data_IF_806901262304
#
_entry.id   IF_806901262304
#
_cell.length_a   1.000
_cell.length_b   1.000
_cell.length_c   1.000
_cell.angle_alpha   90.00
_cell.angle_beta   90.00
_cell.angle_gamma   90.00
#
_symmetry.space_group_name_H-M   'P 1'
#
loop_
_entity.id
_entity.type
_entity.pdbx_description
1 polymer ?
#
# COMPACT_ATOMS: atom_id res chain seq x y z
N UNK A 1 -37.61 0.27 -4.24
CA UNK A 1 -36.38 1.44 -3.92
C UNK A 1 -35.00 -0.07 -3.49
N UNK A 2 -34.27 0.33 -5.41
CA UNK A 2 -33.12 -0.90 -4.52
C UNK A 2 -31.52 -0.16 -4.25
N UNK A 3 -31.30 -0.61 -3.51
CA UNK A 3 -29.95 0.37 -2.84
C UNK A 3 -28.81 0.14 -3.76
N UNK A 4 -28.76 1.04 -4.15
CA UNK A 4 -27.51 1.45 -5.58
C UNK A 4 -26.22 1.58 -4.97
N UNK A 5 -25.19 0.60 -5.32
CA UNK A 5 -23.78 0.70 -4.66
C UNK A 5 -23.06 1.69 -5.18
N UNK A 6 -22.72 2.88 -4.45
CA UNK A 6 -22.06 4.15 -4.24
C UNK A 6 -20.59 4.07 -4.73
N UNK A 7 -19.38 4.55 -5.25
CA UNK A 7 -18.71 4.35 -5.35
C UNK A 7 -17.51 4.58 -3.99
N UNK A 8 -18.55 5.29 -2.93
CA UNK A 8 -17.74 5.34 -1.65
C UNK A 8 -18.19 4.06 -0.97
N UNK A 9 -18.81 2.90 -1.26
CA UNK A 9 -19.29 1.58 -0.65
C UNK A 9 -18.32 0.88 -1.17
N UNK A 10 -17.97 0.65 -2.40
CA UNK A 10 -16.93 0.29 -2.86
C UNK A 10 -15.46 0.18 -2.35
N UNK A 11 -15.34 1.50 -2.48
CA UNK A 11 -13.89 1.57 -1.63
C UNK A 11 -13.74 1.15 -0.25
N UNK A 12 -14.93 1.77 0.41
CA UNK A 12 -15.30 0.73 1.98
C UNK A 12 -14.65 -0.64 2.30
N UNK A 13 -15.43 -1.60 0.64
CA UNK A 13 -15.51 -2.80 0.36
C UNK A 13 -13.98 -3.58 0.06
N UNK A 14 -13.30 -2.69 -1.05
CA UNK A 14 -11.46 -2.65 -1.54
C UNK A 14 -10.41 -2.00 0.33
N UNK A 15 -10.72 -1.60 0.99
CA UNK A 15 -10.14 -1.37 2.08
C UNK A 15 -10.54 -3.07 2.95
N UNK A 16 -11.41 -2.99 3.32
CA UNK A 16 -11.91 -4.38 4.06
C UNK A 16 -11.43 -5.31 3.37
N UNK A 17 -11.22 -5.56 2.21
CA UNK A 17 -10.57 -6.68 1.52
C UNK A 17 -9.46 -6.96 1.90
N UNK A 18 -8.02 -5.03 2.14
CA UNK A 18 -6.98 -5.41 2.06
C UNK A 18 -6.69 -5.26 3.79
N UNK A 19 -7.78 -5.42 4.55
CA UNK A 19 -7.03 -5.56 5.48
C UNK A 19 -7.46 -6.69 6.10
N UNK A 20 -8.55 -7.65 5.82
CA UNK A 20 -8.49 -9.02 5.61
C UNK A 20 -7.35 -10.01 5.10
N UNK A 21 -6.83 -9.31 4.02
CA UNK A 21 -6.10 -10.02 2.75
C UNK A 21 -4.53 -9.67 3.93
N UNK A 22 -4.21 -8.96 4.28
CA UNK A 22 -3.02 -8.76 5.42
C UNK A 22 -3.09 -9.58 6.48
N UNK A 23 -4.28 -9.93 7.15
CA UNK A 23 -4.03 -10.55 8.44
C UNK A 23 -4.05 -11.96 8.00
N UNK A 24 -5.04 -12.69 7.00
CA UNK A 24 -4.17 -14.03 6.40
C UNK A 24 -3.04 -14.11 5.80
N UNK A 25 -2.72 -13.18 5.16
CA UNK A 25 -1.21 -13.29 4.49
C UNK A 25 -0.14 -13.13 5.90
N UNK A 26 -0.49 -12.81 7.25
CA UNK A 26 0.65 -12.24 7.71
C UNK A 26 1.54 -11.11 8.05
N UNK A 27 0.75 -9.86 6.89
CA UNK A 27 1.14 -8.35 7.25
C UNK A 27 -0.20 -7.92 8.30
N UNK A 28 0.69 -6.70 8.90
CA UNK A 28 0.25 -5.43 9.82
C UNK A 28 0.55 -4.10 8.69
N UNK A 29 -0.70 -3.74 9.40
CA UNK A 29 -0.53 -2.19 8.44
C UNK A 29 -1.12 -0.93 9.26
N UNK A 30 -0.43 0.08 8.39
CA UNK A 30 -0.39 1.53 9.43
C UNK A 30 -1.18 2.74 8.15
N UNK A 31 -2.31 3.02 8.34
CA UNK A 31 -2.79 4.23 7.76
C UNK A 31 -1.81 5.32 7.33
N UNK A 32 -1.14 5.89 6.46
CA UNK A 32 -0.71 6.90 6.12
C UNK A 32 -1.64 8.30 7.27
N UNK A 33 -1.84 8.42 7.46
CA UNK A 33 -2.99 9.60 7.89
C UNK A 33 -2.82 9.39 9.70
N UNK A 34 -2.48 7.73 10.21
CA UNK A 34 -2.18 7.80 11.36
C UNK A 34 -1.16 7.56 12.01
N UNK A 35 -0.12 7.66 11.09
CA UNK A 35 1.54 7.61 10.93
C UNK A 35 2.24 9.08 12.11
N UNK A 36 1.80 8.83 13.46
CA UNK A 36 3.23 9.41 14.42
C UNK A 36 4.05 8.99 14.68
N UNK A 37 4.94 9.46 14.20
CA UNK A 37 6.31 8.92 14.89
C UNK A 37 6.72 9.34 16.21
N UNK A 38 7.34 8.86 16.84
CA UNK A 38 7.51 8.88 18.18
C UNK A 38 8.64 8.14 18.33
N UNK A 39 9.67 8.77 18.37
CA UNK A 39 10.77 8.54 18.55
C UNK A 39 10.98 7.47 16.74
N UNK A 40 11.18 6.12 17.16
CA UNK A 40 11.39 5.55 15.71
C UNK A 40 10.62 4.38 15.65
N UNK A 41 9.53 4.28 16.92
CA UNK A 41 8.28 3.14 16.55
C UNK A 41 7.22 3.66 16.21
N UNK A 42 6.70 2.88 15.46
CA UNK A 42 5.18 2.90 14.92
C UNK A 42 4.27 1.65 15.42
N UNK A 43 3.17 1.82 15.65
CA UNK A 43 2.21 0.82 16.11
C UNK A 43 0.83 0.32 14.81
N UNK A 44 1.52 -0.56 14.51
CA UNK A 44 0.91 -1.49 12.71
C UNK A 44 -0.46 -2.07 13.56
N UNK A 45 -1.69 -2.56 12.77
CA UNK A 45 -2.92 -2.99 13.05
C UNK A 45 -2.47 -4.25 12.11
N UNK A 46 -3.20 -5.25 13.01
CA UNK A 46 -3.17 -7.02 12.62
C UNK A 46 -4.61 -7.31 13.11
N UNK A 47 -5.44 -7.62 12.45
CA UNK A 47 -7.02 -7.60 13.14
C UNK A 47 -7.27 -7.18 14.64
N UNK A 48 -7.42 -7.40 15.43
CA UNK A 48 -7.40 -7.15 16.92
C UNK A 48 -5.83 -6.45 17.42
N UNK A 49 -5.22 -6.54 17.27
CA UNK A 49 -3.79 -6.78 17.65
C UNK A 49 -3.01 -5.99 17.39
N UNK A 50 -2.24 -5.00 17.91
CA UNK A 50 -1.39 -3.77 17.75
C UNK A 50 -0.46 -4.34 18.10
N UNK A 51 1.05 -4.07 17.18
CA UNK A 51 2.21 -4.43 16.89
C UNK A 51 3.14 -3.35 17.01
N UNK A 52 3.82 -3.07 18.02
CA UNK A 52 5.11 -1.96 17.94
C UNK A 52 6.18 -2.35 17.36
N UNK A 53 6.32 -1.46 16.24
CA UNK A 53 7.60 -2.24 15.26
C UNK A 53 8.84 -0.76 14.61
N UNK A 54 9.94 -1.00 15.66
CA UNK A 54 10.72 -0.20 15.61
C UNK A 54 12.04 -0.11 14.24
N UNK A 55 11.56 0.65 13.72
CA UNK A 55 11.95 1.57 12.26
C UNK A 55 13.34 1.33 12.55
N UNK A 56 14.29 1.07 11.42
CA UNK A 56 15.85 1.38 11.45
C UNK A 56 15.82 3.45 11.00
N UNK A 57 16.53 3.85 11.32
CA UNK A 57 16.98 5.64 11.40
C UNK A 57 16.97 5.75 9.50
N UNK A 58 17.53 4.97 8.89
CA UNK A 58 18.02 4.76 7.51
C UNK A 58 16.56 5.07 6.60
N UNK A 59 15.55 4.28 7.46
CA UNK A 59 13.83 4.76 6.90
C UNK A 59 13.11 5.54 7.59
N UNK A 60 13.04 6.03 8.68
CA UNK A 60 12.59 6.81 8.93
C UNK A 60 12.39 8.28 8.82
N UNK A 61 13.38 8.59 7.99
CA UNK A 61 13.42 10.17 7.07
C UNK A 61 12.50 9.23 5.89
N UNK A 62 12.18 8.77 4.95
CA UNK A 62 11.39 8.36 4.05
C UNK A 62 10.27 8.36 4.75
N UNK A 63 10.11 7.37 5.71
CA UNK A 63 8.39 7.42 6.10
C UNK A 63 8.01 8.98 6.77
N UNK A 64 8.88 10.04 7.43
CA UNK A 64 8.68 10.88 8.24
C UNK A 64 8.00 11.63 6.65
N UNK A 65 8.90 11.52 5.49
CA UNK A 65 8.46 12.64 4.35
C UNK A 65 7.26 12.15 3.43
N UNK A 66 6.82 11.07 2.98
CA UNK A 66 5.80 10.07 2.46
C UNK A 66 4.87 10.16 3.45
N UNK A 67 4.53 9.92 4.42
CA UNK A 67 3.50 10.24 5.59
C UNK A 67 3.07 11.65 5.40
N UNK A 68 3.74 12.72 4.99
CA UNK A 68 2.94 13.93 4.92
C UNK A 68 2.21 13.86 4.02
N UNK A 69 0.80 14.48 4.59
CA UNK A 69 -0.21 15.25 3.58
C UNK A 69 0.24 16.12 2.30
N UNK A 70 0.32 16.17 1.41
CA UNK A 70 0.13 17.09 0.10
C UNK A 70 -0.97 18.13 -0.10
N UNK A 71 -1.64 18.92 -0.03
CA UNK A 71 -2.86 19.52 0.37
C UNK A 71 -3.89 18.88 0.77
N UNK A 72 -3.73 17.94 1.88
CA UNK A 72 -4.55 16.96 2.34
C UNK A 72 -4.59 15.46 1.93
N UNK A 73 -3.96 15.43 0.47
CA UNK A 73 -3.57 14.13 0.10
C UNK A 73 -2.54 13.54 0.62
N UNK A 74 -2.89 11.85 0.70
CA UNK A 74 -1.92 11.01 1.16
C UNK A 74 -1.49 11.00 -0.41
N UNK A 75 0.26 10.49 -0.40
CA UNK A 75 0.90 9.60 -1.52
C UNK A 75 0.17 8.46 -1.68
N UNK A 76 0.10 7.87 -0.76
CA UNK A 76 -0.07 5.98 -0.62
C UNK A 76 -1.01 5.91 0.10
N UNK A 77 -1.67 5.07 0.94
CA UNK A 77 -2.47 4.42 1.34
C UNK A 77 -2.29 4.32 2.69
N UNK A 78 -1.75 3.30 2.73
CA UNK A 78 -0.61 2.80 4.02
C UNK A 78 0.69 2.25 3.74
N UNK A 79 1.09 1.91 4.94
CA UNK A 79 2.27 1.39 5.09
C UNK A 79 2.17 0.26 5.69
N UNK A 80 2.82 -0.45 5.08
CA UNK A 80 2.53 -2.38 5.70
C UNK A 80 3.78 -2.84 5.99
N UNK A 81 4.04 -3.98 7.05
CA UNK A 81 5.10 -4.36 7.51
C UNK A 81 4.87 -6.15 7.61
N UNK A 82 5.53 -6.73 7.19
CA UNK A 82 5.41 -8.31 7.15
C UNK A 82 5.86 -9.24 8.36
N UNK A 83 4.82 -9.14 9.33
CA UNK A 83 4.97 -10.20 11.00
C UNK A 83 4.85 -11.28 10.71
N UNK A 84 4.89 -12.18 10.19
CA UNK A 84 4.37 -13.58 9.82
C UNK A 84 2.95 -14.10 10.64
N UNK A 85 2.84 -15.24 10.99
CA UNK A 85 1.56 -16.02 11.73
C UNK A 85 2.17 -16.19 13.51
N UNK A 86 2.38 -15.51 13.93
CA UNK A 86 2.92 -15.68 15.23
C UNK A 86 1.36 -15.52 16.44
N UNK A 87 1.62 -16.79 17.43
CA UNK A 87 0.33 -16.79 18.51
C UNK A 87 0.87 -15.58 19.06
N UNK A 88 2.05 -15.16 19.81
CA UNK A 88 2.23 -14.18 20.51
C UNK A 88 3.33 -13.35 19.51
N UNK A 89 3.14 -11.93 19.75
CA UNK A 89 4.23 -10.56 19.24
C UNK A 89 4.83 -10.20 20.53
N UNK A 90 6.14 -9.94 20.53
CA UNK A 90 7.32 -9.20 21.55
C UNK A 90 6.69 -7.65 21.77
N UNK A 91 7.03 -6.99 22.27
CA UNK A 91 6.71 -6.06 22.88
C UNK A 91 6.84 -4.66 22.03
N UNK A 92 8.00 -4.94 21.44
CA UNK A 92 8.40 -4.08 20.31
C UNK A 92 9.44 -5.38 19.03
N UNK A 93 9.31 -5.35 17.85
CA UNK A 93 9.95 -5.66 16.79
C UNK A 93 10.56 -4.72 16.27
N UNK A 94 11.51 -5.37 15.84
CA UNK A 94 12.73 -4.58 15.15
C UNK A 94 12.17 -4.68 13.70
N UNK A 95 12.12 -3.80 12.73
CA UNK A 95 11.33 -3.82 11.19
C UNK A 95 12.87 -4.69 10.44
N UNK A 96 12.69 -5.43 9.81
CA UNK A 96 13.47 -5.92 8.48
C UNK A 96 12.92 -5.05 7.64
N UNK A 97 13.65 -3.66 6.72
CA UNK A 97 13.44 -3.06 5.52
C UNK A 97 12.64 -3.71 4.45
N UNK A 98 13.15 -5.27 4.59
CA UNK A 98 12.87 -6.04 3.29
C UNK A 98 11.46 -6.59 3.63
N UNK A 99 10.63 -6.12 4.93
CA UNK A 99 9.69 -6.29 5.27
C UNK A 99 8.42 -5.43 5.32
N UNK A 100 9.00 -4.16 5.00
CA UNK A 100 8.02 -3.10 4.82
C UNK A 100 7.79 -2.75 3.31
N UNK A 101 6.86 -2.24 3.23
CA UNK A 101 6.48 -1.81 1.64
C UNK A 101 4.96 -0.50 1.99
N UNK A 102 5.56 0.52 1.01
CA UNK A 102 4.30 1.15 0.71
C UNK A 102 3.12 0.44 -0.06
N UNK A 103 1.63 1.20 0.30
CA UNK A 103 0.55 0.20 -0.46
C UNK A 103 -0.62 1.44 -0.79
N UNK A 104 -0.47 1.01 -2.32
CA UNK A 104 -1.56 1.59 -2.80
C UNK A 104 -2.67 0.42 -3.27
N UNK A 105 -4.10 1.18 -3.29
CA UNK A 105 -5.03 0.31 -3.00
C UNK A 105 -6.15 0.72 -4.39
N UNK A 106 -6.07 -0.09 -5.14
CA UNK A 106 -6.97 -0.09 -6.42
C UNK A 106 -5.87 0.17 -7.66
N UNK A 107 -6.72 0.42 -8.80
CA UNK A 107 -6.43 0.26 -10.01
C UNK A 107 -6.54 1.56 -10.91
N UNK A 108 -6.35 3.15 -10.40
CA UNK A 108 -6.15 3.79 -10.89
C UNK A 108 -4.30 4.23 -10.83
N UNK A 109 -4.22 4.92 -12.20
CA UNK A 109 -3.06 5.50 -12.34
C UNK A 109 -2.09 6.18 -11.56
N UNK A 110 -1.07 5.85 -11.44
CA UNK A 110 -0.19 7.20 -10.92
C UNK A 110 -0.50 8.46 -11.56
N UNK A 111 -0.52 9.27 -10.39
CA UNK A 111 -0.20 10.93 -10.42
C UNK A 111 1.39 11.23 -10.40
N UNK A 112 1.41 12.21 -10.97
CA UNK A 112 3.03 12.56 -11.33
C UNK A 112 3.24 12.66 -9.80
N UNK A 113 2.63 13.29 -9.04
CA UNK A 113 3.44 13.56 -7.36
C UNK A 113 4.11 12.06 -7.37
N UNK A 114 3.15 10.89 -7.49
CA UNK A 114 3.67 9.84 -6.81
C UNK A 114 4.50 9.34 -7.87
N UNK A 115 4.70 9.32 -9.23
CA UNK A 115 5.88 9.17 -9.99
C UNK A 115 7.11 9.76 -10.02
N UNK A 116 7.27 10.98 -9.57
CA UNK A 116 8.32 11.63 -8.56
C UNK A 116 8.89 11.07 -7.16
N UNK A 117 8.24 10.20 -6.66
CA UNK A 117 8.39 9.54 -5.70
C UNK A 117 8.75 8.25 -5.76
N UNK A 118 8.19 7.67 -6.76
CA UNK A 118 8.60 6.05 -6.82
C UNK A 118 10.53 6.10 -7.46
N UNK A 119 11.06 7.01 -8.49
CA UNK A 119 12.52 7.26 -8.62
C UNK A 119 13.38 7.10 -7.02
N UNK A 120 13.03 7.78 -5.96
CA UNK A 120 13.54 8.06 -4.80
C UNK A 120 13.04 7.23 -3.90
N UNK A 121 11.90 6.59 -3.69
CA UNK A 121 11.72 5.63 -2.09
C UNK A 121 12.69 4.00 -2.52
N UNK A 122 12.76 4.23 -1.32
CA UNK A 122 14.32 2.94 -0.86
C UNK A 122 12.81 1.80 -0.35
N UNK A 123 11.99 1.88 0.00
CA UNK A 123 11.19 0.88 0.79
C UNK A 123 10.28 0.70 -0.90
N UNK A 124 9.97 -0.92 -0.90
CA UNK A 124 9.15 -1.25 -2.23
C UNK A 124 7.67 -0.99 -2.23
N UNK A 125 7.04 -0.77 -3.35
CA UNK A 125 5.62 -0.56 -3.19
C UNK A 125 4.76 -1.05 -3.37
N UNK A 126 3.50 -1.71 -2.80
CA UNK A 126 2.73 -2.56 -3.47
C UNK A 126 1.60 -2.31 -4.00
N UNK A 127 1.29 -2.48 -5.36
CA UNK A 127 0.10 -2.14 -5.66
C UNK A 127 -1.47 -3.07 -5.12
N UNK A 128 -2.34 -3.06 -4.42
CA UNK A 128 -3.16 -3.92 -4.07
C UNK A 128 -4.02 -3.87 -5.16
N UNK A 129 -4.78 -4.90 -5.79
CA UNK A 129 -5.38 -4.74 -6.71
C UNK A 129 -6.57 -5.99 -6.10
N UNK A 130 -7.98 -5.58 -6.43
CA UNK A 130 -9.18 -6.45 -6.87
C UNK A 130 -10.16 -6.45 -7.77
N UNK A 131 -10.39 -7.42 -8.57
CA UNK A 131 -10.85 -7.41 -9.95
C UNK A 131 -12.28 -7.10 -9.88
N UNK A 132 -12.82 -7.86 -8.90
CA UNK A 132 -14.32 -7.67 -8.96
C UNK A 132 -14.43 -7.27 -7.37
N UNK A 133 -14.86 -5.94 -6.96
CA UNK A 133 -15.23 -5.86 -5.13
C UNK A 133 -16.53 -6.47 -4.89
N UNK A 134 -17.22 -6.55 -6.12
CA UNK A 134 -18.81 -7.02 -5.70
C UNK A 134 -19.10 -8.29 -5.75
N UNK A 135 -18.13 -9.23 -5.97
CA UNK A 135 -18.34 -10.72 -6.04
C UNK A 135 -18.64 -11.04 -5.13
N UNK A 136 -19.49 -12.69 -4.83
CA UNK A 136 -19.45 -12.97 -3.64
C UNK A 136 -17.99 -13.58 -3.25
N UNK A 137 -17.88 -13.12 -1.93
CA UNK A 137 -16.11 -13.47 -1.25
C UNK A 137 -15.74 -14.68 -1.42
N UNK A 138 -16.35 -16.17 -1.81
CA UNK A 138 -15.52 -16.84 -2.70
C UNK A 138 -15.08 -17.08 -3.80
N UNK A 139 -15.37 -15.66 -4.68
CA UNK A 139 -14.60 -15.63 -5.69
C UNK A 139 -14.36 -14.05 -5.79
N UNK A 140 -13.95 -13.31 -5.03
CA UNK A 140 -12.88 -12.51 -4.92
C UNK A 140 -11.68 -12.27 -5.35
N UNK A 141 -11.08 -11.95 -5.87
CA UNK A 141 -9.58 -12.20 -6.39
C UNK A 141 -8.58 -10.55 -6.15
N UNK A 142 -7.80 -10.93 -4.74
CA UNK A 142 -7.08 -10.34 -4.92
C UNK A 142 -5.45 -10.49 -5.09
N UNK A 143 -4.93 -9.36 -5.69
CA UNK A 143 -3.24 -9.14 -6.41
C UNK A 143 -2.51 -8.36 -5.38
N UNK A 144 -1.39 -9.01 -5.40
CA UNK A 144 -0.31 -8.07 -4.37
C UNK A 144 0.64 -8.09 -5.46
N UNK A 145 1.13 -6.90 -5.92
CA UNK A 145 2.22 -6.52 -6.74
C UNK A 145 3.18 -6.34 -6.22
N UNK A 146 3.78 -6.48 -5.75
CA UNK A 146 5.38 -5.60 -4.67
C UNK A 146 6.70 -5.64 -5.78
N UNK A 147 6.99 -3.68 -6.16
CA UNK A 147 8.34 -4.03 -6.91
C UNK A 147 8.78 -2.37 -6.47
N UNK A 148 10.21 -2.97 -6.75
CA UNK A 148 11.00 -1.79 -5.98
C UNK A 148 10.03 -0.44 -6.88
N UNK A 149 10.41 0.84 -6.70
CA UNK A 149 10.06 2.21 -7.59
C UNK A 149 10.52 2.00 -9.06
N UNK A 150 11.70 2.02 -8.99
CA UNK A 150 12.33 1.95 -10.64
C UNK A 150 11.34 0.64 -11.08
N UNK A 151 11.34 -0.76 -11.04
CA UNK A 151 10.71 -1.42 -11.47
C UNK A 151 8.87 -0.93 -11.89
N UNK A 152 8.16 0.08 -11.19
CA UNK A 152 7.16 0.57 -11.42
C UNK A 152 7.44 1.78 -12.49
N UNK A 153 8.43 2.49 -12.68
CA UNK A 153 8.81 3.29 -13.54
C UNK A 153 8.76 2.69 -14.66
N UNK A 154 9.93 1.63 -14.73
CA UNK A 154 9.85 0.97 -16.55
C UNK A 154 8.69 0.35 -16.83
N UNK A 155 7.85 -0.35 -16.09
CA UNK A 155 6.31 -0.37 -16.86
C UNK A 155 5.67 0.71 -16.96
N UNK A 156 5.59 1.88 -16.59
CA UNK A 156 4.81 3.17 -17.19
C UNK A 156 5.59 3.51 -18.24
N UNK A 157 6.66 3.25 -18.67
CA UNK A 157 7.97 3.85 -19.53
C UNK A 157 7.22 2.76 -21.18
N UNK A 158 7.32 1.69 -20.69
CA UNK A 158 6.69 0.74 -21.49
C UNK A 158 5.16 0.99 -22.28
N UNK A 159 4.71 1.26 -21.01
CA UNK A 159 3.35 1.64 -21.78
C UNK A 159 3.22 2.87 -22.22
N UNK A 160 3.92 3.79 -22.40
CA UNK A 160 3.71 5.16 -22.77
C UNK A 160 4.45 5.19 -24.29
N UNK A 161 5.53 4.32 -24.60
CA UNK A 161 6.25 4.27 -25.73
C UNK A 161 5.20 3.05 -26.79
N UNK A 162 4.68 1.99 -25.89
CA UNK A 162 3.79 1.60 -26.81
C UNK A 162 2.19 2.35 -27.27
N UNK A 163 1.38 3.10 -26.13
CA UNK A 163 0.77 4.07 -26.41
C UNK A 163 1.15 5.30 -27.56
N UNK A 164 2.34 6.00 -27.64
CA UNK A 164 2.87 6.31 -28.88
C UNK A 164 3.26 5.72 -29.98
N UNK A 165 3.71 4.50 -29.94
CA UNK A 165 3.62 3.79 -31.34
C UNK A 165 2.46 3.39 -31.68
N UNK A 166 1.25 3.57 -31.19
CA UNK A 166 -0.10 3.11 -31.63
C UNK A 166 -0.85 4.29 -32.62
N UNK A 167 -0.45 5.27 -32.02
CA UNK A 167 -1.11 6.93 -32.35
C UNK A 167 -0.21 7.01 -33.19
N UNK A 168 0.81 6.81 -34.19
CA UNK A 168 1.91 7.23 -35.26
C UNK A 168 1.66 6.29 -36.21
N UNK A 169 0.80 5.26 -36.29
CA UNK A 169 -0.02 3.97 -37.03
C UNK A 169 -1.49 4.50 -37.69
N UNK A 170 -2.24 5.48 -37.31
CA UNK A 170 -3.27 6.04 -37.66
C UNK A 170 -3.17 7.63 -38.42
#
# INVERSE_FOLDING_TARGET
MGLEITPSLKDALRELYYKEGCDQKGWAYIALKDIDIKGNTLVFNKGVHRISIKLMDKIVTEVKELSRSVNGNFLFDYLACKTGQLSKYGDVMLANPDALCWVKIGNGAFSSDQIDVLDRIKLPLVVFRIKDVLAPPAKVEMRWDIRSGDEWLDELDDLRDQAESDDEYF
#
